data_IF_106574049778
#
_entry.id   IF_106574049778
#
_cell.length_a   1.000
_cell.length_b   1.000
_cell.length_c   1.000
_cell.angle_alpha   90.00
_cell.angle_beta   90.00
_cell.angle_gamma   90.00
#
_symmetry.space_group_name_H-M   'P 1'
#
loop_
_entity.id
_entity.type
_entity.pdbx_description
1 polymer ?
#
# COMPACT_ATOMS: atom_id res chain seq x y z
N UNK A 1 0.45 1.74 13.47
CA UNK A 1 -0.50 1.88 12.22
C UNK A 1 -0.27 0.57 11.99
N UNK A 2 -1.51 0.10 11.24
CA UNK A 2 -1.77 -1.34 10.98
C UNK A 2 -1.00 -1.83 9.67
N UNK A 3 0.18 -2.74 9.98
CA UNK A 3 0.85 -3.57 9.01
C UNK A 3 -0.27 -4.10 8.34
N UNK A 4 -0.86 -4.51 6.76
CA UNK A 4 -2.00 -5.18 6.40
C UNK A 4 -1.17 -6.54 5.88
N UNK A 5 0.13 -6.80 5.21
CA UNK A 5 0.67 -7.62 5.08
C UNK A 5 2.16 -7.37 4.67
N UNK A 6 3.03 -8.16 4.14
CA UNK A 6 4.13 -7.94 4.88
C UNK A 6 4.57 -9.37 3.52
N UNK A 7 6.13 -8.57 2.56
CA UNK A 7 6.32 -9.42 1.67
C UNK A 7 7.74 -9.50 1.86
N UNK A 8 8.53 -9.96 2.25
CA UNK A 8 9.90 -10.04 2.45
C UNK A 8 10.61 -8.66 2.66
N UNK A 9 10.87 -7.86 2.09
CA UNK A 9 11.45 -6.99 2.99
C UNK A 9 10.16 -5.67 2.77
N UNK A 10 8.90 -5.79 2.36
CA UNK A 10 8.28 -4.56 1.94
C UNK A 10 6.97 -5.00 2.97
N UNK A 11 6.60 -3.97 3.52
CA UNK A 11 5.24 -3.70 4.55
C UNK A 11 4.30 -2.85 3.92
N UNK A 12 3.12 -3.71 3.97
CA UNK A 12 2.25 -2.82 3.27
C UNK A 12 0.94 -2.29 4.67
N UNK A 13 1.03 -0.88 4.21
CA UNK A 13 0.08 -0.19 5.32
C UNK A 13 -0.89 0.41 4.98
N UNK A 14 -2.06 0.56 5.56
CA UNK A 14 -2.82 1.42 5.36
C UNK A 14 -3.29 2.36 6.82
N UNK A 15 -3.05 3.41 6.43
CA UNK A 15 -3.40 4.61 8.04
C UNK A 15 -4.58 4.71 8.30
N UNK A 16 -4.91 4.75 9.00
CA UNK A 16 -6.61 4.84 9.50
C UNK A 16 -7.32 6.31 9.47
N UNK A 17 -5.86 6.86 9.31
CA UNK A 17 -6.55 8.53 8.79
C UNK A 17 -6.19 9.15 7.52
N UNK A 18 -6.17 8.17 6.98
CA UNK A 18 -5.91 8.72 5.73
C UNK A 18 -7.19 9.09 4.75
N UNK A 19 -7.04 9.70 3.70
CA UNK A 19 -8.13 10.16 2.73
C UNK A 19 -7.99 9.63 1.46
N UNK A 20 -9.24 10.03 0.68
CA UNK A 20 -8.90 9.53 -0.58
C UNK A 20 -8.27 10.64 -1.58
N UNK A 21 -7.33 10.01 -2.88
CA UNK A 21 -7.69 8.83 -3.11
C UNK A 21 -7.20 7.48 -2.31
N UNK A 22 -8.06 5.98 -2.55
CA UNK A 22 -7.58 5.14 -1.64
C UNK A 22 -6.04 5.00 -2.13
N UNK A 23 -5.45 4.46 -1.23
CA UNK A 23 -4.05 4.33 -1.10
C UNK A 23 -3.49 3.25 -0.11
N UNK A 24 -2.07 2.51 -0.37
CA UNK A 24 -2.06 1.96 0.49
C UNK A 24 -0.09 2.40 0.77
N UNK A 25 0.54 2.72 1.54
CA UNK A 25 2.11 3.10 2.02
C UNK A 25 3.04 1.56 2.09
N UNK A 26 4.07 1.68 0.95
CA UNK A 26 4.57 0.25 0.88
C UNK A 26 5.87 1.24 1.78
N UNK A 27 6.53 0.73 3.06
CA UNK A 27 7.67 0.84 3.64
C UNK A 27 8.92 -0.45 3.28
N UNK A 28 9.82 -0.13 2.63
CA UNK A 28 10.73 -0.58 2.32
C UNK A 28 12.19 -0.96 3.14
N UNK A 29 12.82 -2.23 3.76
CA UNK A 29 13.82 -2.32 4.48
C UNK A 29 14.36 -1.22 5.07
N UNK A 30 15.25 -0.60 3.81
CA UNK A 30 15.72 0.54 4.14
C UNK A 30 15.35 2.23 4.50
N UNK A 31 13.77 1.87 4.97
CA UNK A 31 12.39 2.93 5.42
C UNK A 31 12.44 3.81 4.25
N UNK A 32 12.47 3.49 2.99
CA UNK A 32 11.90 4.11 2.27
C UNK A 32 10.76 4.05 1.87
N UNK A 33 9.81 4.65 1.87
CA UNK A 33 8.24 4.98 2.03
C UNK A 33 7.88 5.29 0.14
N UNK A 34 6.93 4.66 -0.23
CA UNK A 34 6.41 4.86 -1.42
C UNK A 34 5.18 4.82 -1.19
N UNK A 35 3.81 5.77 -1.81
CA UNK A 35 2.41 5.22 -2.09
C UNK A 35 1.88 4.47 -3.29
N UNK A 36 1.08 3.54 -3.47
CA UNK A 36 0.41 3.05 -4.55
C UNK A 36 -1.53 3.02 -4.62
N UNK A 37 -1.79 3.94 -5.29
CA UNK A 37 -3.42 4.28 -5.64
C UNK A 37 -3.96 2.49 -6.08
N UNK A 38 -4.88 2.75 -4.70
CA UNK A 38 -5.85 0.84 -4.94
C UNK A 38 -6.23 0.94 -5.79
N UNK A 39 -6.83 1.96 -7.07
CA UNK A 39 -7.64 2.06 -7.87
C UNK A 39 -7.31 1.30 -9.13
N UNK A 40 -6.01 1.75 -9.59
CA UNK A 40 -5.30 1.42 -10.78
C UNK A 40 -3.95 0.96 -10.57
N UNK A 41 -3.28 0.57 -9.45
CA UNK A 41 -2.24 0.42 -8.57
C UNK A 41 -0.85 1.11 -9.48
N UNK A 42 -1.43 2.44 -9.95
CA UNK A 42 -0.26 3.09 -10.11
C UNK A 42 0.54 3.46 -8.88
N UNK A 43 1.48 4.50 -8.96
CA UNK A 43 2.40 4.88 -7.77
C UNK A 43 2.02 6.47 -7.65
N UNK A 44 1.52 7.03 -6.53
CA UNK A 44 1.66 8.24 -6.53
C UNK A 44 2.76 9.05 -5.89
N UNK A 45 3.60 8.36 -5.47
CA UNK A 45 4.97 8.42 -5.28
C UNK A 45 6.53 8.62 -6.41
N UNK A 46 7.46 8.89 -6.47
CA UNK A 46 8.65 8.08 -7.46
C UNK A 46 8.94 6.94 -6.44
N UNK A 47 8.62 5.38 -6.76
CA UNK A 47 9.20 4.80 -6.12
C UNK A 47 10.87 4.80 -6.03
N UNK A 48 11.41 3.95 -4.93
CA UNK A 48 12.91 3.59 -5.11
C UNK A 48 13.25 2.93 -6.12
N UNK A 49 14.74 3.80 -6.78
CA UNK A 49 15.11 3.28 -7.90
C UNK A 49 15.16 1.28 -7.54
N UNK A 50 15.06 0.85 -9.01
CA UNK A 50 15.13 -0.93 -8.87
C UNK A 50 14.16 -1.74 -7.89
N UNK A 51 13.34 -0.86 -6.90
CA UNK A 51 12.65 -1.56 -6.42
C UNK A 51 11.13 -1.40 -6.95
N UNK A 52 10.93 -0.64 -7.99
CA UNK A 52 9.27 -0.70 -8.49
C UNK A 52 8.47 -2.08 -9.04
N UNK A 53 9.47 -3.05 -9.94
CA UNK A 53 9.06 -4.28 -10.27
C UNK A 53 8.52 -5.62 -8.86
N UNK A 54 9.13 -5.41 -7.85
CA UNK A 54 9.44 -5.90 -6.64
C UNK A 54 7.87 -5.56 -5.74
N UNK A 55 7.70 -4.09 -5.80
CA UNK A 55 6.44 -3.51 -4.95
C UNK A 55 5.26 -3.70 -5.73
N UNK A 56 5.20 -3.68 -7.35
CA UNK A 56 4.09 -3.86 -7.54
C UNK A 56 4.05 -5.62 -7.82
N UNK A 57 4.74 -6.22 -7.98
CA UNK A 57 4.36 -8.03 -7.83
C UNK A 57 4.04 -8.08 -6.57
N UNK A 58 4.37 -7.52 -5.53
CA UNK A 58 4.03 -7.68 -3.97
C UNK A 58 2.49 -7.10 -4.01
N UNK A 59 2.51 -6.08 -4.41
CA UNK A 59 1.02 -4.90 -3.97
C UNK A 59 -0.22 -6.15 -4.82
N UNK A 60 -0.01 -6.96 -6.22
CA UNK A 60 -1.05 -7.28 -6.71
C UNK A 60 -1.06 -8.65 -6.20
N UNK A 61 0.24 -9.07 -5.39
CA UNK A 61 -0.58 -10.29 -4.05
C UNK A 61 -1.05 -10.45 -3.32
N UNK A 62 -1.02 -9.39 -2.88
CA UNK A 62 -2.03 -8.85 -1.41
C UNK A 62 -3.01 -7.52 -1.94
N UNK A 63 -3.42 -7.43 -2.92
CA UNK A 63 -3.96 -6.53 -2.97
C UNK A 63 -5.44 -6.86 -2.92
N UNK A 64 -6.23 -7.73 -2.75
CA UNK A 64 -7.21 -8.15 -1.89
C UNK A 64 -7.03 -7.90 -0.44
N UNK A 65 -5.96 -8.28 0.71
CA UNK A 65 -5.81 -8.21 1.95
C UNK A 65 -5.70 -6.23 1.98
N UNK A 66 -4.99 -5.49 1.39
CA UNK A 66 -5.00 -4.42 1.50
C UNK A 66 -6.42 -3.42 1.22
N UNK A 67 -7.10 -3.71 0.27
CA UNK A 67 -8.78 -2.83 -0.03
C UNK A 67 -9.42 -3.56 0.97
N UNK A 68 -9.27 -4.66 1.42
CA UNK A 68 -10.56 -5.31 2.58
C UNK A 68 -9.74 -4.54 3.67
N UNK A 69 -8.94 -4.11 4.11
CA UNK A 69 -8.28 -3.10 5.58
C UNK A 69 -8.39 -1.68 5.03
N UNK A 70 -8.34 -1.34 3.31
CA UNK A 70 -8.87 0.09 3.09
C UNK A 70 -10.53 0.28 3.55
N UNK A 71 -11.16 -0.68 2.97
CA UNK A 71 -12.92 -0.45 3.60
C UNK A 71 -13.27 -0.92 4.50
N UNK A 72 -12.66 -1.77 5.76
CA UNK A 72 -12.69 -1.70 7.27
C UNK A 72 -12.62 -0.55 7.75
N UNK A 73 -11.17 0.36 7.32
CA UNK A 73 -11.21 1.34 8.07
C UNK A 73 -11.40 2.99 7.71
N UNK A 74 -12.28 2.85 6.31
CA UNK A 74 -12.71 3.86 5.80
C UNK A 74 -13.85 3.77 5.07
N UNK A 75 -14.53 2.76 4.91
CA UNK A 75 -15.40 2.36 4.54
C UNK A 75 -16.68 2.24 5.10
N UNK A 76 -16.40 2.50 6.43
CA UNK A 76 -17.34 3.05 7.34
C UNK A 76 -17.87 4.38 7.48
N UNK A 77 -18.91 4.68 6.25
CA UNK A 77 -18.89 6.36 6.09
C UNK A 77 -20.14 6.40 4.92
N UNK A 78 -21.40 4.85 4.51
CA UNK A 78 -22.39 5.78 3.70
C UNK A 78 -23.77 6.06 5.09
#
# INVERSE_FOLDING_TARGET
MPTVAEDGELRFIVRTRDHPPAHVHVVCADGQEVRINLNDGTFLDEPPPGKRGAILKAFYRHAKEIREAWDHYHGRGT
#
